data_IF_171302682799
#
_entry.id   IF_171302682799
#
_cell.length_a   1.000
_cell.length_b   1.000
_cell.length_c   1.000
_cell.angle_alpha   90.00
_cell.angle_beta   90.00
_cell.angle_gamma   90.00
#
_symmetry.space_group_name_H-M   'P 1'
#
loop_
_entity.id
_entity.type
_entity.pdbx_description
1 polymer ?
#
# COMPACT_ATOMS: atom_id res chain seq x y z
N UNK A 1 4.46 -2.21 -16.14
CA UNK A 1 4.16 -0.91 -14.81
C UNK A 1 3.89 -1.52 -13.44
N UNK A 2 3.22 -2.57 -13.14
CA UNK A 2 2.82 -3.30 -11.65
C UNK A 2 4.03 -3.89 -11.40
N UNK A 3 5.08 -4.30 -11.85
CA UNK A 3 6.00 -4.88 -11.28
C UNK A 3 7.69 -3.54 -10.70
N UNK A 4 7.19 -2.77 -11.76
CA UNK A 4 8.17 -1.55 -11.34
C UNK A 4 7.43 -0.55 -10.31
N UNK A 5 5.93 -0.35 -9.86
CA UNK A 5 5.85 -0.01 -8.71
C UNK A 5 5.91 -0.80 -7.35
N UNK A 6 5.84 -1.93 -7.66
CA UNK A 6 6.23 -2.59 -6.54
C UNK A 6 7.42 -2.66 -5.82
N UNK A 7 8.19 -1.90 -6.87
CA UNK A 7 9.86 -2.15 -6.00
C UNK A 7 10.39 -0.09 -6.34
N UNK A 8 10.07 0.43 -5.30
CA UNK A 8 10.05 1.78 -4.83
C UNK A 8 11.13 2.44 -5.71
N UNK A 9 12.66 1.43 -5.04
CA UNK A 9 13.76 2.00 -5.10
C UNK A 9 14.10 1.56 -6.77
N UNK A 10 13.76 0.51 -7.41
CA UNK A 10 13.94 0.38 -8.60
C UNK A 10 13.24 1.49 -9.94
N UNK A 11 11.51 2.22 -9.38
CA UNK A 11 10.97 3.03 -9.84
C UNK A 11 11.77 4.51 -9.63
N UNK A 12 12.47 4.67 -8.83
CA UNK A 12 13.30 5.67 -8.53
C UNK A 12 14.42 5.99 -9.55
N UNK A 13 15.51 5.02 -9.15
CA UNK A 13 16.41 4.85 -10.70
C UNK A 13 15.98 5.23 -11.94
N UNK A 14 14.93 4.68 -12.48
CA UNK A 14 14.14 4.90 -13.48
C UNK A 14 13.43 6.01 -13.75
N UNK A 15 12.59 6.72 -13.36
CA UNK A 15 12.06 8.36 -12.83
C UNK A 15 13.28 8.87 -12.90
N UNK A 16 14.77 8.82 -12.50
CA UNK A 16 15.27 9.90 -12.38
C UNK A 16 15.84 9.82 -13.73
N UNK A 17 16.32 8.25 -14.01
CA UNK A 17 16.90 8.58 -15.52
C UNK A 17 16.05 9.05 -16.73
N UNK A 18 15.17 8.56 -16.16
CA UNK A 18 13.86 8.95 -17.49
C UNK A 18 13.35 10.80 -17.38
N UNK A 19 13.58 11.23 -16.40
CA UNK A 19 13.20 12.74 -16.11
C UNK A 19 14.46 13.80 -16.43
N UNK A 20 15.90 13.17 -15.93
CA UNK A 20 16.96 13.59 -16.39
C UNK A 20 17.11 13.84 -17.53
N UNK A 21 17.14 12.75 -18.52
CA UNK A 21 16.94 12.67 -20.01
C UNK A 21 15.80 13.66 -20.63
N UNK A 22 14.96 13.63 -20.21
CA UNK A 22 14.00 14.94 -20.46
C UNK A 22 14.22 16.20 -20.64
N UNK A 23 15.14 16.07 -19.09
CA UNK A 23 15.54 17.83 -19.17
C UNK A 23 16.43 17.99 -19.84
N UNK A 24 17.57 16.82 -19.98
CA UNK A 24 19.14 17.14 -21.47
C UNK A 24 18.17 17.08 -22.42
N UNK A 25 17.11 16.16 -22.97
CA UNK A 25 16.64 16.81 -24.48
C UNK A 25 16.42 17.87 -24.39
N UNK A 26 15.16 18.29 -23.50
CA UNK A 26 15.18 20.01 -23.60
C UNK A 26 16.09 21.03 -23.82
N UNK A 27 17.04 21.02 -22.62
CA UNK A 27 18.23 21.85 -22.70
C UNK A 27 19.54 21.46 -23.88
N UNK A 28 19.75 20.26 -24.31
CA UNK A 28 20.72 20.14 -25.21
C UNK A 28 19.77 19.74 -27.06
N UNK A 29 19.02 19.65 -26.74
CA UNK A 29 17.95 19.11 -28.43
C UNK A 29 17.37 20.00 -28.84
N UNK A 30 15.99 20.47 -27.90
CA UNK A 30 15.48 21.47 -28.24
C UNK A 30 15.64 23.06 -27.99
N UNK A 31 15.88 23.16 -27.34
CA UNK A 31 16.46 24.99 -26.65
C UNK A 31 17.22 25.63 -28.24
N UNK A 32 18.45 24.57 -28.53
CA UNK A 32 19.58 24.98 -29.65
C UNK A 32 18.25 25.10 -30.84
N UNK A 33 17.49 24.74 -31.29
CA UNK A 33 16.49 24.26 -32.16
C UNK A 33 15.69 25.27 -32.15
N UNK A 34 15.11 25.84 -31.21
CA UNK A 34 13.71 26.22 -31.30
C UNK A 34 14.56 27.59 -29.94
N UNK A 35 14.95 28.22 -30.31
CA UNK A 35 15.09 29.47 -29.53
C UNK A 35 14.02 30.28 -28.84
N UNK A 36 13.34 30.51 -27.30
CA UNK A 36 12.98 31.33 -27.35
C UNK A 36 12.95 32.64 -27.64
N UNK A 37 12.04 33.60 -28.52
CA UNK A 37 12.46 34.82 -28.87
C UNK A 37 12.25 35.51 -27.57
N UNK A 38 12.38 36.74 -26.97
CA UNK A 38 12.53 37.57 -26.02
C UNK A 38 11.04 37.88 -25.69
N UNK A 39 10.07 38.19 -27.06
CA UNK A 39 8.61 38.38 -27.01
C UNK A 39 7.68 37.15 -26.73
N UNK A 40 8.09 35.86 -26.41
CA UNK A 40 7.32 34.56 -26.09
C UNK A 40 7.94 34.33 -24.71
N UNK A 41 8.82 34.91 -24.28
CA UNK A 41 9.61 34.38 -22.73
C UNK A 41 8.45 34.27 -21.51
N UNK A 42 7.77 35.44 -21.97
CA UNK A 42 6.67 35.42 -20.33
C UNK A 42 5.69 34.36 -20.85
N UNK A 43 4.85 34.10 -21.74
CA UNK A 43 4.23 33.00 -22.34
C UNK A 43 4.51 31.56 -21.75
N UNK A 44 5.82 31.39 -21.98
CA UNK A 44 6.92 30.12 -21.89
C UNK A 44 6.84 29.67 -20.51
N UNK A 45 7.26 31.19 -19.59
CA UNK A 45 7.22 30.82 -17.90
C UNK A 45 5.89 30.50 -17.66
N UNK A 46 4.87 31.20 -18.28
CA UNK A 46 3.67 30.77 -17.48
C UNK A 46 3.01 29.52 -17.80
N UNK A 47 3.53 29.07 -19.07
CA UNK A 47 3.25 27.40 -19.44
C UNK A 47 4.08 26.46 -18.63
N UNK A 48 5.10 26.85 -18.38
CA UNK A 48 6.22 26.17 -17.30
C UNK A 48 5.73 26.23 -15.91
N UNK A 49 5.53 27.31 -15.41
CA UNK A 49 5.03 27.11 -14.14
C UNK A 49 3.48 26.42 -13.82
N UNK A 50 2.67 26.39 -14.85
CA UNK A 50 1.22 25.96 -15.01
C UNK A 50 1.62 24.14 -14.70
N UNK A 51 2.57 23.82 -15.67
CA UNK A 51 2.62 22.29 -15.57
C UNK A 51 3.38 21.99 -14.53
N UNK A 52 4.19 22.44 -13.74
CA UNK A 52 4.82 22.51 -12.87
C UNK A 52 3.87 22.37 -11.45
N UNK A 53 2.75 23.35 -11.48
CA UNK A 53 1.69 23.45 -10.64
C UNK A 53 0.87 21.92 -10.66
N UNK A 54 0.50 21.89 -11.44
CA UNK A 54 -0.05 20.40 -11.99
C UNK A 54 0.54 19.62 -11.40
N UNK A 55 2.16 19.16 -11.76
CA UNK A 55 2.70 18.18 -11.62
C UNK A 55 3.05 17.84 -9.58
N UNK A 56 3.27 19.40 -9.42
CA UNK A 56 2.75 19.40 -7.42
C UNK A 56 1.47 19.01 -7.20
N UNK A 57 0.59 18.84 -7.62
CA UNK A 57 -0.70 18.60 -7.47
C UNK A 57 -1.16 17.56 -7.42
N UNK A 58 -0.71 16.92 -8.48
CA UNK A 58 -0.77 15.55 -9.19
C UNK A 58 0.07 14.30 -8.24
N UNK A 59 1.57 15.48 -8.15
CA UNK A 59 1.52 14.55 -6.77
C UNK A 59 0.97 14.37 -5.41
N UNK A 60 0.51 15.50 -5.02
CA UNK A 60 -0.32 15.74 -3.47
C UNK A 60 -1.51 14.83 -3.62
N UNK A 61 -2.18 14.92 -4.44
CA UNK A 61 -3.23 13.98 -4.74
C UNK A 61 -2.86 12.31 -4.61
N UNK A 62 -1.57 11.67 -5.35
CA UNK A 62 -1.08 10.45 -5.29
C UNK A 62 -0.60 10.33 -4.10
N UNK A 63 -0.02 11.31 -3.60
CA UNK A 63 0.71 10.67 -2.09
C UNK A 63 -0.56 10.39 -0.91
N UNK A 64 -1.87 11.63 -1.33
CA UNK A 64 -2.72 11.38 -0.23
C UNK A 64 -3.74 10.34 -0.05
N UNK A 65 -4.03 9.40 -1.38
CA UNK A 65 -4.55 8.40 -1.96
C UNK A 65 -3.50 6.86 -1.54
N UNK A 66 -2.27 7.45 -1.18
CA UNK A 66 -1.13 6.06 -1.22
C UNK A 66 -1.86 5.65 0.22
N UNK A 67 -1.12 7.21 1.11
CA UNK A 67 -1.68 7.60 2.60
C UNK A 67 -2.67 7.09 2.97
N UNK A 68 -3.86 7.23 2.71
CA UNK A 68 -5.08 6.79 2.62
C UNK A 68 -5.23 5.10 3.02
N UNK A 69 -5.01 4.64 1.77
CA UNK A 69 -4.70 3.42 1.42
C UNK A 69 -3.97 2.05 2.62
N UNK A 70 -2.51 3.00 2.92
CA UNK A 70 -1.73 2.55 3.63
C UNK A 70 -2.67 2.56 5.22
N UNK A 71 -3.19 3.63 5.73
CA UNK A 71 -4.51 3.99 6.79
C UNK A 71 -5.15 2.81 6.60
N UNK A 72 -6.13 2.51 5.67
CA UNK A 72 -7.12 1.72 5.40
C UNK A 72 -6.39 -0.17 5.90
N UNK A 73 -5.34 -0.22 5.73
CA UNK A 73 -4.87 -1.73 6.05
C UNK A 73 -3.90 -1.66 7.11
N UNK A 74 -3.74 -0.54 8.03
CA UNK A 74 -3.70 -0.59 9.51
C UNK A 74 -4.86 -0.75 10.17
N UNK A 75 -6.07 -0.35 9.54
CA UNK A 75 -7.55 -0.30 10.23
C UNK A 75 -7.83 -1.52 10.15
N UNK A 76 -7.92 -2.12 8.90
CA UNK A 76 -7.62 -3.27 9.08
C UNK A 76 -7.10 -4.78 9.81
N UNK A 77 -5.98 -4.19 10.27
CA UNK A 77 -5.17 -5.17 10.92
C UNK A 77 -5.58 -5.24 12.11
N UNK A 78 -5.85 -4.07 13.09
CA UNK A 78 -6.58 -3.67 13.91
C UNK A 78 -7.88 -4.34 14.26
N UNK A 79 -8.40 -4.66 13.30
CA UNK A 79 -10.16 -5.08 13.27
C UNK A 79 -10.07 -6.42 13.02
N UNK A 80 -8.79 -7.31 12.73
CA UNK A 80 -8.40 -8.59 12.10
C UNK A 80 -8.05 -9.12 14.25
N UNK A 81 -7.08 -8.34 14.81
CA UNK A 81 -6.79 -8.28 16.02
C UNK A 81 -8.00 -8.31 17.30
N UNK A 82 -8.85 -7.55 16.78
CA UNK A 82 -9.98 -6.77 17.62
C UNK A 82 -11.35 -7.74 17.74
N UNK A 83 -11.34 -8.43 16.28
CA UNK A 83 -12.26 -9.67 16.14
C UNK A 83 -11.77 -11.31 16.58
N UNK A 84 -10.52 -11.84 16.44
CA UNK A 84 -9.88 -12.82 17.35
C UNK A 84 -9.44 -12.43 18.55
N UNK A 85 -9.50 -11.31 19.17
CA UNK A 85 -9.41 -11.40 20.77
C UNK A 85 -10.70 -11.29 21.50
N UNK A 86 -11.72 -10.66 20.51
CA UNK A 86 -13.19 -10.76 21.07
C UNK A 86 -13.68 -12.38 20.82
N UNK A 87 -13.53 -13.02 20.05
CA UNK A 87 -13.89 -14.40 19.35
C UNK A 87 -13.39 -15.57 20.65
N UNK A 88 -11.68 -15.32 20.75
CA UNK A 88 -11.46 -16.26 21.67
C UNK A 88 -12.10 -16.11 23.16
N UNK A 89 -12.61 -14.88 23.58
CA UNK A 89 -12.86 -15.12 24.71
C UNK A 89 -14.87 -15.51 24.76
N UNK A 90 -15.41 -15.05 23.65
CA UNK A 90 -17.12 -15.80 23.07
C UNK A 90 -16.67 -17.43 23.16
N UNK A 91 -15.72 -18.13 22.81
CA UNK A 91 -15.54 -18.99 22.87
C UNK A 91 -15.55 -20.19 23.71
N UNK A 92 -15.57 -19.31 25.24
CA UNK A 92 -16.24 -20.06 26.76
C UNK A 92 -18.07 -20.13 26.26
N UNK A 93 -18.64 -19.07 25.30
CA UNK A 93 -20.20 -19.32 25.18
C UNK A 93 -21.00 -20.54 24.84
N UNK A 94 -19.49 -21.31 24.48
CA UNK A 94 -19.97 -23.02 23.41
C UNK A 94 -19.09 -23.79 24.88
N UNK A 95 -19.47 -25.15 24.53
CA UNK A 95 -20.10 -26.51 25.18
C UNK A 95 -18.22 -26.54 25.52
N UNK A 96 -17.63 -27.02 26.51
CA UNK A 96 -16.16 -26.61 27.07
C UNK A 96 -15.49 -27.56 25.50
N UNK A 97 -15.58 -28.42 25.08
CA UNK A 97 -15.08 -29.17 24.27
C UNK A 97 -14.78 -28.26 22.97
N UNK A 98 -15.88 -27.95 22.46
CA UNK A 98 -15.69 -26.17 21.16
C UNK A 98 -14.92 -25.13 21.42
N UNK A 99 -14.96 -24.80 22.75
CA UNK A 99 -14.41 -23.88 23.34
C UNK A 99 -12.64 -23.83 22.90
N UNK A 100 -12.50 -25.15 23.66
CA UNK A 100 -11.01 -25.41 23.75
C UNK A 100 -10.72 -25.50 22.53
N UNK A 101 -11.34 -26.26 20.90
CA UNK A 101 -10.47 -26.28 19.78
C UNK A 101 -10.65 -25.08 19.44
N UNK A 102 -12.14 -24.03 19.58
CA UNK A 102 -11.51 -22.69 18.57
C UNK A 102 -10.43 -22.15 19.20
N UNK A 103 -10.39 -22.11 20.58
CA UNK A 103 -8.63 -21.38 21.60
C UNK A 103 -7.94 -21.81 20.64
N UNK A 104 -7.64 -23.13 20.79
CA UNK A 104 -6.30 -23.60 20.05
C UNK A 104 -6.14 -23.45 18.70
N UNK A 105 -7.51 -23.18 18.12
CA UNK A 105 -7.21 -23.31 16.22
C UNK A 105 -7.36 -21.78 16.14
N UNK A 106 -8.02 -20.31 16.91
CA UNK A 106 -7.79 -19.28 16.97
C UNK A 106 -6.22 -18.37 17.36
N UNK A 107 -5.38 -19.33 17.99
CA UNK A 107 -4.25 -18.96 18.76
C UNK A 107 -3.45 -19.62 16.96
N UNK A 108 -3.68 -20.54 16.40
CA UNK A 108 -3.15 -20.72 14.94
C UNK A 108 -3.28 -20.12 13.97
N UNK A 109 -4.72 -19.51 14.03
CA UNK A 109 -5.33 -18.39 13.19
C UNK A 109 -4.55 -17.11 13.01
N UNK A 110 -4.35 -16.60 14.37
CA UNK A 110 -3.39 -15.67 14.65
C UNK A 110 -2.04 -15.82 14.03
N UNK A 111 -1.09 -16.86 14.48
CA UNK A 111 -0.01 -17.32 13.62
C UNK A 111 0.29 -16.93 12.52
N UNK A 112 -0.96 -17.51 11.73
CA UNK A 112 -0.78 -17.71 10.19
C UNK A 112 -0.89 -16.13 9.53
N UNK A 113 -1.97 -15.20 10.85
CA UNK A 113 -2.34 -13.89 9.83
C UNK A 113 -1.34 -13.22 10.17
N UNK A 114 -0.13 -13.11 11.41
CA UNK A 114 1.07 -12.40 11.55
C UNK A 114 2.06 -12.89 10.24
N UNK A 115 1.92 -14.34 10.49
CA UNK A 115 3.34 -14.45 8.87
C UNK A 115 2.55 -14.18 7.55
N UNK A 116 1.10 -14.19 7.13
CA UNK A 116 0.57 -12.98 6.34
C UNK A 116 0.80 -11.90 5.94
N UNK A 117 1.37 -11.10 7.09
CA UNK A 117 2.09 -10.02 7.27
C UNK A 117 3.33 -9.29 7.08
N UNK A 118 4.17 -10.77 7.48
CA UNK A 118 5.75 -10.80 7.47
C UNK A 118 6.19 -11.20 6.22
N UNK A 119 5.34 -11.81 5.42
CA UNK A 119 5.68 -13.09 4.07
C UNK A 119 5.65 -11.71 2.85
N UNK A 120 7.33 -11.98 2.00
CA UNK A 120 7.38 -11.21 1.24
C UNK A 120 7.09 -11.84 -0.21
N UNK A 121 7.39 -13.03 -0.24
CA UNK A 121 7.48 -13.96 -0.90
C UNK A 121 5.94 -14.69 -1.61
N UNK A 122 5.88 -14.79 -2.95
CA UNK A 122 4.52 -15.01 -3.76
C UNK A 122 3.71 -16.36 -3.29
N UNK A 123 4.74 -17.26 -3.29
CA UNK A 123 4.59 -19.01 -3.19
C UNK A 123 3.92 -19.57 -1.56
N UNK A 124 5.00 -18.58 -0.92
CA UNK A 124 4.84 -18.62 0.75
C UNK A 124 3.71 -18.02 0.96
N UNK A 125 3.09 -16.97 0.74
CA UNK A 125 1.50 -16.07 0.47
C UNK A 125 0.46 -17.66 0.32
N UNK A 126 0.47 -17.65 -0.44
CA UNK A 126 -0.01 -18.46 -1.44
C UNK A 126 -0.18 -19.85 -0.59
N UNK A 127 0.74 -20.36 -0.02
CA UNK A 127 0.56 -21.63 1.04
C UNK A 127 0.03 -21.15 2.42
N UNK A 128 0.41 -19.46 2.90
CA UNK A 128 -0.41 -18.64 3.86
C UNK A 128 -1.82 -19.03 3.82
N UNK A 129 -1.97 -18.56 2.78
CA UNK A 129 -3.80 -18.48 2.35
C UNK A 129 -4.43 -19.31 2.32
N UNK A 130 -3.68 -20.81 1.60
CA UNK A 130 -4.26 -22.59 1.55
C UNK A 130 -4.69 -22.71 3.44
N UNK A 131 -3.29 -22.81 4.21
CA UNK A 131 -3.67 -22.98 5.41
C UNK A 131 -4.30 -21.77 6.44
N UNK A 132 -4.62 -20.48 6.37
CA UNK A 132 -5.39 -19.90 6.82
C UNK A 132 -7.07 -20.53 6.39
N UNK A 133 -7.57 -20.99 5.02
CA UNK A 133 -8.59 -20.77 4.32
C UNK A 133 -9.26 -22.51 4.96
N UNK A 134 -8.27 -22.95 5.27
CA UNK A 134 -8.24 -24.36 5.75
C UNK A 134 -8.92 -24.46 7.20
N UNK A 135 -8.11 -23.66 7.96
CA UNK A 135 -8.56 -23.15 9.27
C UNK A 135 -9.65 -22.41 9.63
N UNK A 136 -10.42 -21.47 8.89
CA UNK A 136 -11.38 -20.57 8.42
C UNK A 136 -12.31 -22.07 8.92
N UNK A 137 -12.23 -22.80 7.84
CA UNK A 137 -13.22 -23.64 7.95
C UNK A 137 -13.82 -24.77 9.24
N UNK A 138 -12.64 -25.06 9.62
CA UNK A 138 -12.11 -25.59 11.04
C UNK A 138 -13.13 -24.67 11.87
N UNK A 139 -12.93 -23.69 12.04
CA UNK A 139 -13.31 -22.92 13.40
C UNK A 139 -14.54 -22.55 12.79
N UNK A 140 -15.62 -22.30 11.99
CA UNK A 140 -16.43 -22.13 11.42
C UNK A 140 -17.33 -23.43 12.07
N UNK A 141 -16.92 -24.62 11.45
CA UNK A 141 -17.65 -25.87 11.69
C UNK A 141 -17.57 -25.79 13.18
N UNK A 142 -16.12 -25.74 14.09
CA UNK A 142 -16.34 -26.16 15.42
C UNK A 142 -17.61 -25.03 16.11
N UNK A 143 -17.58 -23.46 16.00
CA UNK A 143 -18.60 -22.47 15.82
C UNK A 143 -19.73 -22.94 16.24
N UNK A 144 -20.18 -23.57 14.61
CA UNK A 144 -21.39 -23.58 14.36
C UNK A 144 -22.04 -25.12 14.97
N UNK A 145 -21.06 -26.01 14.98
CA UNK A 145 -21.37 -27.27 15.59
C UNK A 145 -22.25 -26.80 17.47
N UNK A 146 -20.41 -26.43 18.20
CA UNK A 146 -21.07 -25.96 19.08
C UNK A 146 -21.75 -24.88 19.71
N UNK A 147 -22.73 -24.56 18.95
CA UNK A 147 -24.12 -23.45 18.72
C UNK A 147 -25.04 -24.51 18.41
N UNK A 148 -25.12 -25.48 17.36
CA UNK A 148 -26.62 -26.51 17.64
C UNK A 148 -26.23 -27.49 18.49
N UNK A 149 -25.60 -27.91 19.27
CA UNK A 149 -25.67 -28.35 20.59
C UNK A 149 -26.28 -27.53 21.76
N UNK A 150 -26.20 -26.69 21.61
CA UNK A 150 -26.69 -25.41 22.67
C UNK A 150 -27.41 -23.95 22.30
N UNK A 151 -28.73 -24.40 21.20
CA UNK A 151 -28.66 -23.02 20.45
C UNK A 151 -29.92 -22.64 21.44
N UNK A 152 -29.06 -21.43 21.32
CA UNK A 152 -29.80 -19.96 22.76
C UNK A 152 -29.05 -18.57 22.28
N UNK A 153 -29.55 -17.85 22.60
CA UNK A 153 -28.97 -16.16 22.46
C UNK A 153 -27.62 -16.04 22.42
N UNK A 154 -27.15 -16.74 23.58
CA UNK A 154 -25.91 -16.66 24.11
C UNK A 154 -24.56 -17.22 23.11
N UNK A 155 -25.03 -18.39 22.62
CA UNK A 155 -23.95 -19.17 21.70
C UNK A 155 -24.06 -18.55 20.36
N UNK A 156 -25.57 -18.06 20.20
CA UNK A 156 -25.54 -17.14 18.29
C UNK A 156 -24.26 -16.08 18.73
N UNK A 157 -23.73 -15.48 19.85
CA UNK A 157 -22.76 -14.35 20.00
C UNK A 157 -21.35 -14.64 19.53
N UNK A 158 -21.27 -15.85 19.72
CA UNK A 158 -20.17 -16.91 19.63
C UNK A 158 -20.17 -17.24 17.68
N UNK A 159 -21.25 -17.53 17.14
CA UNK A 159 -21.43 -17.94 15.63
C UNK A 159 -20.87 -16.22 15.08
N UNK A 160 -21.62 -15.28 15.65
CA UNK A 160 -21.16 -13.94 15.14
C UNK A 160 -19.70 -13.23 15.34
N UNK A 161 -19.16 -13.78 16.27
CA UNK A 161 -17.69 -13.47 16.73
C UNK A 161 -16.97 -13.98 15.70
N UNK A 162 -17.46 -15.58 15.35
CA UNK A 162 -16.81 -16.09 14.29
C UNK A 162 -16.82 -15.83 12.79
N UNK A 163 -17.78 -15.24 12.60
CA UNK A 163 -18.24 -14.57 11.16
C UNK A 163 -17.25 -13.15 11.42
N UNK A 164 -17.23 -12.11 12.15
CA UNK A 164 -16.20 -11.07 12.04
C UNK A 164 -15.05 -11.78 11.88
N UNK A 165 -14.37 -12.80 12.60
CA UNK A 165 -13.33 -13.22 12.41
C UNK A 165 -12.86 -13.83 10.68
N UNK A 166 -13.95 -14.11 10.30
CA UNK A 166 -13.69 -14.64 8.92
C UNK A 166 -13.35 -13.27 8.03
N UNK A 167 -14.60 -12.30 8.51
CA UNK A 167 -14.96 -11.25 7.77
C UNK A 167 -13.50 -10.41 7.22
N UNK A 168 -13.05 -10.54 8.39
CA UNK A 168 -11.78 -9.14 9.00
C UNK A 168 -10.74 -9.56 7.82
N UNK A 169 -10.48 -10.93 7.54
CA UNK A 169 -9.74 -11.16 6.86
C UNK A 169 -9.84 -10.74 5.62
N UNK A 170 -10.97 -10.91 4.84
CA UNK A 170 -11.55 -10.95 3.45
C UNK A 170 -11.63 -8.92 3.39
N UNK A 171 -11.48 -8.52 4.16
CA UNK A 171 -11.60 -6.84 3.94
C UNK A 171 -10.11 -6.43 3.94
N UNK A 172 -8.92 -7.45 5.14
CA UNK A 172 -7.75 -7.14 4.79
C UNK A 172 -7.33 -7.58 3.32
N UNK A 173 -7.52 -8.78 3.09
CA UNK A 173 -7.10 -9.34 1.78
C UNK A 173 -7.74 -8.01 0.44
N UNK A 174 -8.57 -7.61 0.41
CA UNK A 174 -9.30 -6.59 -0.64
C UNK A 174 -8.54 -5.04 -0.43
N UNK A 175 -8.44 -4.58 0.88
CA UNK A 175 -7.44 -3.33 1.29
C UNK A 175 -5.53 -3.63 0.35
N UNK A 176 -5.25 -4.81 0.36
CA UNK A 176 -4.00 -5.19 0.27
C UNK A 176 -3.92 -5.42 -1.82
N UNK A 177 -5.14 -5.83 -2.15
CA UNK A 177 -5.43 -5.99 -3.41
C UNK A 177 -5.55 -4.57 -4.12
N UNK A 178 -5.97 -3.38 -3.45
CA UNK A 178 -6.42 -1.76 -3.72
C UNK A 178 -4.97 -1.12 -3.83
N UNK A 179 -4.47 -0.93 -4.98
CA UNK A 179 -3.53 0.03 -5.38
C UNK A 179 -4.23 1.64 -6.19
N UNK A 180 -2.76 2.40 -6.08
CA UNK A 180 -3.11 3.55 -7.15
C UNK A 180 -3.41 2.82 -8.47
N UNK A 181 -4.44 3.61 -9.22
CA UNK A 181 -4.44 2.60 -10.34
C UNK A 181 -3.89 3.50 -11.29
N UNK A 182 -2.85 2.36 -12.29
CA UNK A 182 -1.89 2.63 -13.29
C UNK A 182 -2.34 3.67 -14.31
N UNK A 183 -3.66 3.64 -14.28
CA UNK A 183 -3.56 5.27 -14.97
C UNK A 183 -2.93 6.83 -14.55
N UNK A 184 -3.11 6.64 -13.09
CA UNK A 184 -2.87 8.09 -12.39
C UNK A 184 -1.53 7.57 -12.16
N UNK A 185 -0.74 6.81 -12.46
CA UNK A 185 1.04 6.63 -12.68
C UNK A 185 1.19 7.12 -14.02
N UNK A 186 0.86 6.74 -15.23
CA UNK A 186 0.81 6.92 -16.52
C UNK A 186 0.69 8.92 -16.54
N UNK A 187 -0.47 9.20 -15.97
CA UNK A 187 -0.14 10.77 -15.85
C UNK A 187 0.70 11.46 -15.56
N UNK A 188 1.06 10.60 -14.02
CA UNK A 188 2.62 11.64 -13.14
C UNK A 188 3.49 11.43 -14.35
N UNK A 189 3.87 10.36 -14.57
CA UNK A 189 5.09 10.38 -15.24
C UNK A 189 5.20 11.02 -16.31
N UNK A 190 3.82 11.20 -17.02
CA UNK A 190 3.83 11.71 -18.43
C UNK A 190 4.03 13.77 -17.83
N UNK A 191 3.03 13.82 -16.95
CA UNK A 191 3.36 15.41 -16.66
C UNK A 191 4.86 15.58 -15.84
N UNK A 192 5.33 14.62 -15.41
CA UNK A 192 6.67 14.80 -14.92
C UNK A 192 7.73 14.68 -16.39
N UNK A 193 7.75 14.29 -17.21
CA UNK A 193 8.53 13.78 -18.30
C UNK A 193 8.23 15.46 -18.87
N UNK A 194 7.10 15.81 -19.37
CA UNK A 194 6.67 16.93 -19.79
C UNK A 194 7.40 18.21 -18.99
N UNK A 195 7.07 18.40 -17.71
CA UNK A 195 8.18 19.11 -16.65
C UNK A 195 9.11 19.34 -16.83
N UNK A 196 9.86 18.27 -16.59
CA UNK A 196 11.14 18.44 -16.44
C UNK A 196 11.81 18.86 -18.21
N UNK A 197 11.14 18.39 -19.00
CA UNK A 197 11.53 18.61 -20.65
C UNK A 197 11.30 20.33 -20.30
N UNK A 198 10.61 21.00 -20.25
CA UNK A 198 10.14 22.14 -19.94
C UNK A 198 11.57 22.86 -19.10
N UNK A 199 11.72 22.33 -17.90
CA UNK A 199 12.84 22.94 -17.03
C UNK A 199 14.09 22.56 -17.86
N UNK A 200 14.29 22.30 -18.88
CA UNK A 200 15.45 22.22 -19.65
C UNK A 200 15.52 23.04 -20.88
N UNK A 201 14.10 23.19 -21.36
CA UNK A 201 13.81 23.96 -22.61
C UNK A 201 14.32 25.58 -22.07
N UNK A 202 14.15 25.74 -20.96
CA UNK A 202 13.91 26.85 -20.41
C UNK A 202 15.40 27.60 -19.61
N UNK A 203 16.00 26.26 -19.65
CA UNK A 203 17.76 26.47 -19.63
C UNK A 203 18.67 27.35 -20.18
N UNK A 204 19.26 28.61 -19.74
CA UNK A 204 20.37 28.99 -20.19
C UNK A 204 21.57 28.77 -19.41
N UNK A 205 22.98 29.03 -20.30
CA UNK A 205 24.03 28.68 -20.48
C UNK A 205 24.49 29.38 -19.38
N UNK A 206 23.89 29.78 -17.90
CA UNK A 206 23.89 29.65 -16.69
C UNK A 206 24.25 28.80 -16.04
N UNK A 207 25.82 28.59 -14.92
CA UNK A 207 26.02 27.55 -14.22
C UNK A 207 24.90 27.36 -13.24
N UNK A 208 24.04 28.21 -12.92
CA UNK A 208 22.85 28.01 -12.14
C UNK A 208 21.69 27.24 -12.49
N UNK A 209 21.63 27.51 -13.55
CA UNK A 209 20.24 26.48 -14.32
C UNK A 209 20.93 25.08 -14.80
N UNK A 210 22.16 24.56 -14.95
CA UNK A 210 22.62 23.47 -14.65
C UNK A 210 22.28 22.94 -13.53
N UNK A 211 22.05 23.40 -12.41
CA UNK A 211 21.76 22.87 -11.17
C UNK A 211 20.31 22.53 -11.23
N UNK A 212 19.07 23.03 -11.75
CA UNK A 212 17.50 22.87 -12.10
C UNK A 212 17.60 21.58 -12.67
N UNK A 213 18.46 21.16 -13.60
CA UNK A 213 18.41 20.11 -14.46
C UNK A 213 18.32 18.48 -13.65
N UNK A 214 19.51 19.08 -12.56
CA UNK A 214 19.56 18.07 -11.30
C UNK A 214 18.53 17.73 -9.99
N UNK A 215 18.41 18.68 -9.88
CA UNK A 215 16.83 19.07 -8.68
C UNK A 215 16.14 18.49 -8.91
N UNK A 216 15.89 19.37 -10.15
CA UNK A 216 13.96 18.73 -10.58
C UNK A 216 13.90 17.00 -10.38
N UNK A 217 14.92 16.88 -11.45
CA UNK A 217 14.49 15.02 -11.59
C UNK A 217 14.82 14.17 -10.33
N UNK A 218 15.93 14.99 -9.31
CA UNK A 218 15.98 13.89 -7.99
C UNK A 218 14.45 14.37 -7.31
N UNK A 219 13.64 15.43 -6.84
CA UNK A 219 12.66 15.53 -6.12
C UNK A 219 11.64 14.52 -6.52
N UNK A 220 11.28 15.30 -8.32
CA UNK A 220 10.41 14.13 -8.91
C UNK A 220 10.04 12.80 -8.57
N UNK A 221 11.40 12.46 -8.94
CA UNK A 221 11.86 10.82 -9.17
C UNK A 221 11.49 10.31 -7.29
N UNK A 222 12.02 10.89 -6.38
CA UNK A 222 12.23 10.68 -5.22
C UNK A 222 10.26 10.63 -4.03
N UNK A 223 9.59 11.35 -4.81
CA UNK A 223 8.00 11.72 -4.60
C UNK A 223 7.61 10.27 -5.28
N UNK A 224 8.13 10.44 -6.31
CA UNK A 224 7.48 8.59 -6.77
C UNK A 224 7.62 7.49 -6.26
N UNK A 225 8.86 7.69 -5.42
CA UNK A 225 9.33 6.60 -4.94
C UNK A 225 8.57 6.27 -3.88
N UNK A 226 8.24 7.55 -2.71
CA UNK A 226 7.33 7.75 -1.52
C UNK A 226 6.45 6.87 -1.86
N UNK A 227 6.06 7.75 -2.96
CA UNK A 227 4.07 6.92 -3.45
C UNK A 227 4.00 6.00 -3.09
N UNK A 228 5.29 5.10 -4.22
CA UNK A 228 5.01 3.66 -4.50
C UNK A 228 5.31 2.90 -2.93
N UNK A 229 6.40 3.76 -2.56
CA UNK A 229 6.87 3.08 -0.65
C UNK A 229 5.52 2.67 0.09
N UNK A 230 5.00 3.61 0.03
CA UNK A 230 3.31 3.35 0.61
C UNK A 230 2.21 2.80 0.06
N UNK A 231 2.12 3.30 -1.08
CA UNK A 231 1.10 1.94 -1.82
C UNK A 231 1.62 0.95 -1.44
N UNK A 232 2.95 0.28 -1.43
CA UNK A 232 3.14 -1.15 -1.50
C UNK A 232 3.11 -1.79 -0.24
N UNK A 233 2.29 -2.62 0.30
CA UNK A 233 2.30 -3.12 1.00
C UNK A 233 3.12 -4.04 1.90
N UNK A 234 3.81 -5.09 0.61
CA UNK A 234 4.92 -5.78 1.01
C UNK A 234 6.13 -5.60 0.85
N UNK A 235 6.29 -4.55 0.09
CA UNK A 235 7.62 -4.32 -0.27
C UNK A 235 7.66 -2.63 -0.42
N UNK A 236 9.27 -2.16 -0.08
CA UNK A 236 9.46 -0.69 0.77
C UNK A 236 10.27 -0.88 1.88
N UNK A 237 9.91 0.68 2.05
CA UNK A 237 10.63 0.71 3.42
C UNK A 237 9.43 1.00 4.73
N UNK A 238 8.07 1.23 4.31
CA UNK A 238 7.02 1.91 4.93
C UNK A 238 6.12 0.64 4.91
N UNK A 239 5.77 -0.16 5.45
CA UNK A 239 5.32 -1.42 5.41
C UNK A 239 4.13 -1.42 6.98
N UNK A 240 3.24 -2.18 6.61
CA UNK A 240 2.02 -2.47 7.74
C UNK A 240 2.93 -3.41 8.35
N UNK A 241 3.07 -2.91 9.82
CA UNK A 241 3.59 -4.04 10.76
C UNK A 241 2.58 -4.98 11.43
N UNK A 242 2.45 -5.83 11.66
CA UNK A 242 1.22 -6.75 12.48
C UNK A 242 1.19 -6.10 13.96
N UNK A 243 1.53 -5.41 14.67
CA UNK A 243 1.42 -4.81 15.80
C UNK A 243 0.38 -5.14 16.61
N UNK A 244 -1.13 -4.94 15.94
CA UNK A 244 -2.13 -5.68 16.97
C UNK A 244 -1.95 -6.64 17.00
N UNK A 245 -1.73 -7.76 15.96
CA UNK A 245 -1.78 -9.28 15.79
C UNK A 245 -0.79 -9.94 17.12
N UNK A 246 0.04 -9.28 17.34
CA UNK A 246 1.28 -9.84 17.54
C UNK A 246 1.01 -9.15 19.52
N UNK A 247 0.22 -8.33 19.86
CA UNK A 247 0.20 -7.43 21.01
C UNK A 247 -0.82 -8.74 21.12
N UNK A 248 -2.53 -9.31 20.58
CA UNK A 248 -3.35 -10.31 20.90
C UNK A 248 -2.33 -11.19 21.31
N UNK A 249 -1.33 -11.80 20.59
CA UNK A 249 -0.59 -12.82 20.78
C UNK A 249 -0.10 -12.82 22.38
N UNK A 250 0.59 -11.75 22.76
CA UNK A 250 0.78 -11.82 23.84
C UNK A 250 0.01 -11.89 25.08
N UNK A 251 -1.19 -11.59 24.66
CA UNK A 251 -2.32 -11.05 25.77
C UNK A 251 -3.27 -12.46 25.82
N UNK A 252 -3.36 -13.39 24.89
CA UNK A 252 -3.81 -14.76 25.13
C UNK A 252 -3.64 -15.63 26.49
N UNK A 253 -4.24 -15.99 26.88
CA UNK A 253 -3.61 -17.18 27.74
C UNK A 253 -2.87 -18.19 27.02
N UNK A 254 -1.69 -18.55 27.43
CA UNK A 254 -1.22 -19.95 26.67
C UNK A 254 -1.79 -21.16 27.13
N UNK A 255 -1.96 -21.89 26.01
CA UNK A 255 -2.65 -23.27 26.01
C UNK A 255 -2.03 -24.52 27.57
#
# INVERSE_FOLDING_TARGET
MQQLIRHPIVLFFISLVLMSAAGWIGSAVLRPRMPIGDTSRDDFKLVQSATLTLLALVIGFSLSMAVNRYDQRKNYEEEEANAIGTEFIRADLLPASAAAAIRTDLARYLDLRIQFYQAEDEQRLAEINAATANLQGKLWNAAASGALTQPNPVSALAVAGMNDVINTQGYTQAAWWNRVPVAAWILLLSIGVFANMLVGYGAENSKHQGRLLLIMPITVSLSFMLIADIDSPRHGIIRVVPQNLISTTLSLPKP
#
